data_IF_760943234841
#
_entry.id   IF_760943234841
#
_cell.length_a   1.000
_cell.length_b   1.000
_cell.length_c   1.000
_cell.angle_alpha   90.00
_cell.angle_beta   90.00
_cell.angle_gamma   90.00
#
_symmetry.space_group_name_H-M   'P 1'
#
loop_
_entity.id
_entity.type
_entity.pdbx_description
1 polymer ?
#
# COMPACT_ATOMS: atom_id res chain seq x y z
N UNK A 1 -16.91 14.27 -7.84
CA UNK A 1 -15.52 13.45 -7.75
C UNK A 1 -16.07 14.00 -6.01
N UNK A 2 -14.86 13.41 -5.34
CA UNK A 2 -15.16 13.54 -3.97
C UNK A 2 -13.99 14.86 -3.24
N UNK A 3 -13.88 15.87 -4.14
CA UNK A 3 -12.92 16.89 -4.35
C UNK A 3 -11.28 16.67 -4.09
N UNK A 4 -10.54 16.23 -4.62
CA UNK A 4 -9.53 15.39 -4.17
C UNK A 4 -8.60 16.15 -5.67
N UNK A 5 -7.67 16.81 -5.31
CA UNK A 5 -6.88 17.24 -6.59
C UNK A 5 -6.13 15.98 -6.88
N UNK A 6 -5.60 16.44 -8.15
CA UNK A 6 -4.84 15.07 -8.92
C UNK A 6 -3.92 14.73 -8.34
N UNK A 7 -2.95 15.55 -7.82
CA UNK A 7 -1.61 14.78 -6.82
C UNK A 7 -2.11 14.30 -5.66
N UNK A 8 -3.02 14.60 -4.98
CA UNK A 8 -3.45 14.14 -3.69
C UNK A 8 -4.08 12.38 -4.33
N UNK A 9 -4.79 12.19 -5.67
CA UNK A 9 -4.94 10.85 -6.10
C UNK A 9 -3.75 10.62 -6.27
N UNK A 10 -2.65 11.21 -7.26
CA UNK A 10 -1.61 10.16 -7.42
C UNK A 10 -0.67 10.00 -6.42
N UNK A 11 -0.66 10.60 -5.03
CA UNK A 11 -0.64 10.10 -3.65
C UNK A 11 -0.74 8.99 -3.60
N UNK A 12 -2.31 9.03 -3.16
CA UNK A 12 -2.95 7.83 -2.42
C UNK A 12 -2.76 6.30 -2.93
N UNK A 13 -2.83 6.37 -4.41
CA UNK A 13 -2.42 5.13 -5.50
C UNK A 13 -0.62 4.75 -5.07
N UNK A 14 -0.02 5.72 -4.80
CA UNK A 14 1.06 5.26 -4.06
C UNK A 14 1.46 5.17 -2.78
N UNK A 15 -0.33 4.98 -1.80
CA UNK A 15 0.06 4.58 -0.48
C UNK A 15 0.43 5.71 0.43
N UNK A 16 0.48 7.06 0.21
CA UNK A 16 0.68 7.77 0.78
C UNK A 16 -1.06 8.71 1.10
N UNK A 17 -0.60 9.48 2.05
CA UNK A 17 -1.19 10.90 2.33
C UNK A 17 -0.74 12.32 2.67
N UNK A 18 -1.22 13.70 3.06
CA UNK A 18 -0.21 14.86 3.56
C UNK A 18 -0.92 14.69 4.74
N UNK A 19 -2.51 13.85 5.60
CA UNK A 19 -2.82 13.95 6.99
C UNK A 19 -1.42 12.91 7.44
N UNK A 20 -1.47 12.94 8.67
CA UNK A 20 -0.39 12.14 9.58
C UNK A 20 -1.02 11.10 9.62
N UNK A 21 -2.66 11.08 10.20
CA UNK A 21 -3.17 10.05 10.69
C UNK A 21 -3.40 9.02 9.40
N UNK A 22 -4.28 9.93 7.95
CA UNK A 22 -4.37 8.93 6.69
C UNK A 22 -2.72 8.37 6.30
N UNK A 23 -1.79 8.81 6.48
CA UNK A 23 -1.02 8.54 6.32
C UNK A 23 0.02 7.17 7.28
N UNK A 24 0.09 7.26 8.42
CA UNK A 24 -0.04 5.79 9.17
C UNK A 24 -1.13 4.92 8.99
N UNK A 25 -2.29 5.07 8.94
CA UNK A 25 -3.46 4.35 8.40
C UNK A 25 -2.95 3.49 6.72
N UNK A 26 -2.44 4.14 6.11
CA UNK A 26 -1.82 3.51 5.12
C UNK A 26 -0.62 2.79 5.28
N UNK A 27 0.18 2.87 5.58
CA UNK A 27 1.18 2.26 6.27
C UNK A 27 1.12 1.33 7.23
N UNK A 28 0.24 1.39 7.67
CA UNK A 28 0.00 -0.07 8.50
C UNK A 28 -0.93 -0.83 7.73
N UNK A 29 -1.15 -0.60 7.11
CA UNK A 29 -2.32 -1.01 5.97
C UNK A 29 -1.66 -1.92 4.74
N UNK A 30 -0.72 -1.58 4.73
CA UNK A 30 0.47 -1.75 3.41
C UNK A 30 1.16 -3.12 4.30
N UNK A 31 1.90 -2.60 5.47
CA UNK A 31 2.34 -4.00 6.56
C UNK A 31 1.59 -4.90 6.64
N UNK A 32 0.42 -4.38 7.30
CA UNK A 32 -0.52 -5.73 7.48
C UNK A 32 -0.59 -6.48 6.29
N UNK A 33 -0.96 -6.19 4.81
CA UNK A 33 -1.06 -6.99 3.84
C UNK A 33 0.21 -7.69 3.55
N UNK A 34 1.41 -7.10 3.43
CA UNK A 34 2.98 -7.63 3.06
C UNK A 34 2.44 -8.73 4.10
N UNK A 35 2.34 -8.69 5.67
CA UNK A 35 2.83 -10.04 6.45
C UNK A 35 1.69 -10.48 6.89
N UNK A 36 0.60 -10.48 5.84
CA UNK A 36 -0.62 -11.40 5.62
C UNK A 36 -1.03 -11.23 7.39
N UNK A 37 -0.90 -9.88 7.75
CA UNK A 37 -1.59 -10.01 9.12
C UNK A 37 -0.87 -10.35 10.55
N UNK A 38 0.52 -10.92 10.24
CA UNK A 38 1.22 -11.02 11.20
C UNK A 38 1.73 -9.48 11.52
N UNK A 39 1.16 -8.98 12.01
CA UNK A 39 1.25 -7.60 12.74
C UNK A 39 2.18 -7.32 14.24
N UNK A 40 3.24 -6.56 14.44
CA UNK A 40 3.51 -6.89 15.63
C UNK A 40 2.73 -5.18 16.63
N UNK A 41 3.10 -5.91 17.83
CA UNK A 41 2.83 -4.71 18.86
C UNK A 41 3.07 -3.65 18.46
N UNK A 42 4.30 -2.96 17.86
CA UNK A 42 4.75 -1.95 17.93
C UNK A 42 4.02 -0.99 16.55
N UNK A 43 3.20 -1.87 15.57
CA UNK A 43 2.82 -1.53 14.56
C UNK A 43 1.48 -1.10 14.40
N UNK A 44 0.83 -1.84 15.50
CA UNK A 44 -0.32 -1.39 16.69
C UNK A 44 -0.22 0.39 17.20
N UNK A 45 1.21 -0.04 17.86
CA UNK A 45 1.28 1.13 19.09
C UNK A 45 1.53 2.58 18.02
N UNK A 46 2.34 2.57 16.90
CA UNK A 46 2.69 3.72 15.79
C UNK A 46 0.93 3.93 15.60
N UNK A 47 0.02 3.26 15.21
CA UNK A 47 -1.06 3.93 15.07
C UNK A 47 -2.41 4.44 16.20
N UNK A 48 -2.38 3.99 17.45
CA UNK A 48 -2.79 4.84 18.52
C UNK A 48 -1.84 6.10 18.89
N UNK A 49 -0.39 6.06 18.49
CA UNK A 49 0.01 7.13 18.75
C UNK A 49 0.03 8.44 18.10
N UNK A 50 -1.30 8.46 17.06
CA UNK A 50 -1.66 9.02 15.96
C UNK A 50 -3.40 9.01 16.05
N UNK A 51 -3.75 8.74 17.25
CA UNK A 51 -4.88 8.77 17.90
C UNK A 51 -5.74 7.88 16.94
N UNK A 52 -5.48 6.83 16.40
CA UNK A 52 -6.33 5.68 15.73
C UNK A 52 -7.30 4.86 16.87
N UNK A 53 -7.95 4.72 17.05
CA UNK A 53 -8.75 3.59 17.99
C UNK A 53 -8.98 2.48 17.49
N UNK A 54 -8.52 0.95 18.71
CA UNK A 54 -8.95 0.13 18.35
C UNK A 54 -10.17 -0.25 17.79
N UNK A 55 -11.50 0.72 17.59
CA UNK A 55 -12.12 0.08 16.41
C UNK A 55 -11.85 0.44 15.28
N UNK A 56 -11.42 2.07 15.26
CA UNK A 56 -10.99 2.07 13.69
C UNK A 56 -9.55 1.19 13.39
N UNK A 57 -8.73 0.28 13.82
CA UNK A 57 -8.07 -0.92 13.37
C UNK A 57 -9.07 -1.66 13.19
N UNK A 58 -10.21 -1.73 13.41
CA UNK A 58 -11.13 -3.43 13.20
C UNK A 58 -11.60 -2.72 11.58
N UNK A 59 -12.31 -1.60 11.42
CA UNK A 59 -12.28 -1.07 10.65
C UNK A 59 -11.37 -1.00 9.45
N UNK A 60 -10.02 -0.74 9.50
CA UNK A 60 -9.14 -1.10 8.21
C UNK A 60 -8.62 -2.16 8.16
N UNK A 61 -9.11 -3.03 9.15
CA UNK A 61 -8.74 -4.61 8.72
C UNK A 61 -9.81 -5.05 7.83
N UNK A 62 -10.94 -5.02 8.25
CA UNK A 62 -12.34 -5.10 7.10
C UNK A 62 -12.56 -4.78 6.06
N UNK A 63 -11.61 -3.52 5.75
CA UNK A 63 -11.74 -3.07 4.78
C UNK A 63 -10.28 -3.22 3.69
N UNK A 64 -9.42 -3.80 4.27
CA UNK A 64 -8.76 -4.24 3.79
C UNK A 64 -8.68 -5.49 2.94
N UNK A 65 -9.41 -6.41 4.18
CA UNK A 65 -9.87 -7.99 3.54
C UNK A 65 -10.56 -7.81 2.59
N UNK A 66 -11.60 -6.79 2.72
CA UNK A 66 -12.97 -6.54 1.26
C UNK A 66 -12.11 -5.75 0.48
N UNK A 67 -11.18 -5.27 0.07
CA UNK A 67 -10.61 -5.16 -1.04
C UNK A 67 -9.71 -5.69 -1.62
N UNK A 68 -8.90 -7.19 -0.75
CA UNK A 68 -8.35 -8.53 -1.26
C UNK A 68 -9.03 -9.37 -1.71
N UNK A 69 -10.50 -10.03 -1.03
CA UNK A 69 -11.42 -10.37 -1.47
C UNK A 69 -11.60 -10.26 -3.05
N UNK A 70 -12.21 -8.80 -3.18
CA UNK A 70 -12.47 -8.35 -4.23
C UNK A 70 -11.76 -8.54 -5.42
N UNK A 71 -10.33 -7.88 -5.35
CA UNK A 71 -9.08 -8.26 -5.95
C UNK A 71 -8.94 -9.50 -6.65
N UNK A 72 -8.87 -10.70 -5.56
CA UNK A 72 -9.01 -11.89 -5.63
C UNK A 72 -9.72 -12.50 -6.67
N UNK A 73 -10.99 -12.33 -6.50
CA UNK A 73 -11.93 -12.71 -7.20
C UNK A 73 -12.19 -12.12 -8.87
N UNK A 74 -11.64 -10.49 -9.14
CA UNK A 74 -11.60 -10.67 -10.03
C UNK A 74 -10.69 -11.04 -11.14
N UNK A 75 -9.19 -10.87 -10.55
CA UNK A 75 -8.04 -11.67 -10.73
C UNK A 75 -8.12 -13.14 -11.69
N UNK A 76 -9.28 -14.50 -10.37
CA UNK A 76 -9.57 -15.33 -11.09
C UNK A 76 -10.39 -15.31 -12.42
N UNK A 77 -11.01 -14.38 -12.30
CA UNK A 77 -12.52 -14.52 -13.27
C UNK A 77 -12.04 -14.03 -14.36
N UNK A 78 -10.78 -13.00 -14.48
CA UNK A 78 -9.79 -12.39 -15.51
C UNK A 78 -10.73 -11.22 -16.01
N UNK A 79 -11.30 -10.22 -15.22
CA UNK A 79 -12.38 -9.70 -15.74
C UNK A 79 -11.99 -7.94 -16.26
N UNK A 80 -12.49 -8.25 -17.44
CA UNK A 80 -12.02 -7.20 -18.54
C UNK A 80 -12.69 -5.56 -17.59
N UNK A 81 -11.79 -4.50 -18.02
CA UNK A 81 -11.92 -3.35 -17.82
C UNK A 81 -12.91 -2.85 -18.37
N UNK A 82 -13.82 -2.40 -18.00
CA UNK A 82 -14.95 -1.17 -18.27
C UNK A 82 -14.61 0.24 -18.36
N UNK A 83 -13.94 1.08 -18.15
CA UNK A 83 -13.74 2.02 -17.89
C UNK A 83 -12.11 2.70 -18.06
N UNK A 84 -12.63 4.31 -18.45
CA UNK A 84 -11.17 5.05 -18.80
C UNK A 84 -9.57 3.90 -18.18
N UNK A 85 -9.08 3.79 -18.66
CA UNK A 85 -7.54 3.07 -18.03
C UNK A 85 -6.71 4.77 -16.96
N UNK A 86 -6.63 4.09 -15.85
CA UNK A 86 -5.99 5.19 -15.09
C UNK A 86 -4.46 5.26 -15.48
N UNK A 87 -4.01 6.60 -15.71
CA UNK A 87 -2.57 7.19 -15.87
C UNK A 87 -1.67 6.36 -15.51
N UNK A 88 -0.62 5.89 -16.18
CA UNK A 88 0.47 5.26 -15.37
C UNK A 88 1.08 5.48 -14.83
N UNK A 89 1.72 5.59 -13.13
CA UNK A 89 2.44 5.96 -12.11
C UNK A 89 3.36 5.97 -12.48
N UNK A 90 4.56 6.70 -12.98
CA UNK A 90 5.77 6.61 -13.85
C UNK A 90 6.49 5.87 -12.23
N UNK A 91 7.62 4.76 -12.59
CA UNK A 91 7.75 4.96 -11.26
C UNK A 91 8.87 5.67 -10.98
N UNK A 92 8.86 6.08 -9.98
CA UNK A 92 9.51 7.08 -8.85
C UNK A 92 10.63 5.96 -9.04
N UNK A 93 11.78 7.44 -9.08
CA UNK A 93 13.10 6.36 -9.15
C UNK A 93 13.36 5.33 -8.33
N UNK A 94 13.64 3.83 -8.77
CA UNK A 94 14.62 3.31 -8.01
C UNK A 94 15.61 3.80 -7.82
N UNK A 95 15.72 4.14 -6.26
CA UNK A 95 17.28 4.37 -6.22
C UNK A 95 17.96 2.75 -6.59
N UNK A 96 18.70 3.85 -8.09
CA UNK A 96 19.69 2.45 -8.35
C UNK A 96 21.12 2.24 -7.15
N UNK A 97 20.71 1.73 -6.05
CA UNK A 97 21.52 0.95 -4.97
C UNK A 97 21.41 -0.63 -4.62
N UNK A 98 20.81 -1.14 -6.00
CA UNK A 98 21.57 -2.21 -6.23
C UNK A 98 22.78 -1.98 -7.16
N UNK A 99 23.77 -1.67 -6.20
CA UNK A 99 25.54 -1.82 -6.61
C UNK A 99 25.46 -3.33 -7.00
N UNK A 100 25.62 -3.24 -8.85
CA UNK A 100 26.48 -4.70 -9.43
C UNK A 100 27.85 -4.75 -8.12
N UNK A 101 28.42 -5.32 -7.34
CA UNK A 101 29.01 -5.73 -6.92
C UNK A 101 29.66 -6.85 -8.15
N UNK A 102 30.58 -5.66 -9.21
CA UNK A 102 31.36 -6.50 -9.60
C UNK A 102 32.61 -6.65 -9.30
N UNK A 103 32.94 -7.56 -9.65
CA UNK A 103 34.18 -8.56 -9.44
C UNK A 103 34.34 -9.37 -8.66
N UNK A 104 34.20 -10.94 -8.22
CA UNK A 104 34.75 -11.98 -8.72
C UNK A 104 33.91 -13.57 -8.29
N UNK A 105 33.32 -14.04 -9.69
CA UNK A 105 32.46 -15.43 -9.79
C UNK A 105 33.52 -15.69 -10.82
N UNK A 106 34.91 -16.17 -10.72
CA UNK A 106 35.60 -16.95 -11.47
C UNK A 106 34.93 -18.53 -11.41
N UNK A 107 34.29 -18.53 -12.31
CA UNK A 107 33.60 -20.40 -12.26
C UNK A 107 35.11 -21.08 -12.60
N UNK A 108 34.91 -22.20 -11.68
CA UNK A 108 35.77 -23.34 -11.60
C UNK A 108 34.56 -24.38 -11.69
#
# INVERSE_FOLDING_TARGET
MVGLTADQVRRARLGGAEDTKVNAILEFTSHLIEKRGHVSDDDLAALRSVGVSDGEIAEIVANASLNLFTNYVNHVAQTEIDFPLAEQLSAGEKSDSCGCHDDKCSVA
#
